data_IF_204430569323
#
_entry.id   IF_204430569323
#
_cell.length_a   1.000
_cell.length_b   1.000
_cell.length_c   1.000
_cell.angle_alpha   90.00
_cell.angle_beta   90.00
_cell.angle_gamma   90.00
#
_symmetry.space_group_name_H-M   'P 1'
#
loop_
_entity.id
_entity.type
_entity.pdbx_description
1 polymer ?
#
# COMPACT_ATOMS: atom_id res chain seq x y z
N UNK A 1 -4.64 -2.63 2.32
CA UNK A 1 -3.42 -0.88 2.20
C UNK A 1 -1.88 -1.41 2.21
N UNK A 2 -1.59 -2.94 1.59
CA UNK A 2 0.17 -2.93 1.84
C UNK A 2 0.36 -2.56 0.70
N UNK A 3 -0.01 -2.63 -0.34
CA UNK A 3 0.27 -2.07 -1.58
C UNK A 3 0.28 -0.58 -1.50
N UNK A 4 0.21 0.46 -0.78
CA UNK A 4 0.52 1.63 -0.75
C UNK A 4 2.02 2.37 -0.72
N UNK A 5 2.78 1.85 0.47
CA UNK A 5 4.19 2.29 0.62
C UNK A 5 4.98 1.54 -0.20
N UNK A 6 4.86 0.47 -0.90
CA UNK A 6 6.30 0.14 -1.24
C UNK A 6 6.88 -1.01 0.20
N UNK A 7 6.83 -0.43 0.77
CA UNK A 7 7.91 -1.37 2.51
C UNK A 7 6.91 -1.64 3.37
N UNK A 8 7.23 -2.79 3.77
CA UNK A 8 7.19 -3.75 5.01
C UNK A 8 7.04 -3.40 5.88
N UNK A 9 7.79 -2.43 6.41
CA UNK A 9 8.07 -1.40 8.12
C UNK A 9 7.23 -0.51 7.91
N UNK A 10 6.82 0.16 6.93
CA UNK A 10 6.12 1.42 6.71
C UNK A 10 4.84 0.70 6.96
N UNK A 11 4.53 0.02 6.16
CA UNK A 11 3.35 -0.60 6.26
C UNK A 11 2.81 -0.97 7.31
N UNK A 12 3.30 -1.63 8.07
CA UNK A 12 3.11 -2.23 9.36
C UNK A 12 2.74 -1.13 10.43
N UNK A 13 4.06 -0.46 10.38
CA UNK A 13 3.59 0.30 11.35
C UNK A 13 2.54 1.59 10.99
N UNK A 14 1.70 1.72 9.69
CA UNK A 14 1.05 2.34 9.47
C UNK A 14 -0.37 1.86 9.51
N UNK A 15 -0.70 0.38 8.92
CA UNK A 15 -1.51 -0.49 8.96
C UNK A 15 -2.31 -1.20 10.07
N UNK A 16 -1.30 -1.74 10.65
CA UNK A 16 -1.32 -2.39 11.84
C UNK A 16 -1.44 -2.12 12.90
N UNK A 17 -1.26 -0.56 13.50
CA UNK A 17 -2.13 0.03 14.33
C UNK A 17 -3.70 -0.60 14.26
N UNK A 18 -4.13 -0.02 13.30
CA UNK A 18 -5.99 -0.07 12.73
C UNK A 18 -5.88 -1.50 13.30
N UNK A 19 -5.26 -2.16 12.11
CA UNK A 19 -5.39 -3.53 11.60
C UNK A 19 -5.52 -4.89 12.40
N UNK A 20 -4.84 -5.31 13.54
CA UNK A 20 -4.58 -5.78 14.43
C UNK A 20 -5.38 -5.58 15.74
N UNK A 21 -5.61 -4.77 16.32
CA UNK A 21 -7.14 -4.78 16.67
C UNK A 21 -8.24 -4.88 16.19
N UNK A 22 -8.23 -4.44 15.28
CA UNK A 22 -9.48 -4.87 14.29
C UNK A 22 -10.12 -6.80 14.38
N UNK A 23 -8.97 -7.21 14.03
CA UNK A 23 -9.06 -8.55 13.80
C UNK A 23 -9.00 -9.47 15.70
N UNK A 24 -8.26 -8.63 16.42
CA UNK A 24 -8.44 -9.06 17.92
C UNK A 24 -10.01 -8.77 18.14
N UNK A 25 -10.56 -8.08 17.83
CA UNK A 25 -11.81 -7.75 18.35
C UNK A 25 -12.92 -8.45 17.52
N UNK A 26 -12.49 -9.03 16.65
CA UNK A 26 -13.16 -9.87 15.44
C UNK A 26 -13.24 -11.38 16.36
N UNK A 27 -12.00 -11.88 17.19
CA UNK A 27 -12.07 -12.83 17.95
C UNK A 27 -10.38 -13.77 17.37
N UNK A 28 -9.83 -13.35 16.39
CA UNK A 28 -8.37 -13.99 16.01
C UNK A 28 -7.27 -13.51 17.43
N UNK A 29 -6.72 -14.53 17.28
CA UNK A 29 -5.67 -14.90 18.58
C UNK A 29 -4.66 -13.65 18.31
N UNK A 30 -3.76 -12.71 19.19
CA UNK A 30 -3.16 -11.58 19.14
C UNK A 30 -1.96 -11.81 18.46
N UNK A 31 -1.26 -13.08 18.38
CA UNK A 31 -0.28 -13.62 17.64
C UNK A 31 -0.44 -14.03 16.11
N UNK A 32 -1.92 -14.63 15.78
CA UNK A 32 -2.29 -14.42 14.36
C UNK A 32 -2.50 -13.15 13.68
N UNK A 33 -3.48 -12.64 14.79
CA UNK A 33 -3.37 -11.18 13.95
C UNK A 33 -2.10 -10.41 13.63
N UNK A 34 -1.35 -10.22 14.20
CA UNK A 34 -0.03 -9.27 14.10
C UNK A 34 0.70 -10.42 12.82
N UNK A 35 1.05 -11.63 12.77
CA UNK A 35 1.70 -12.47 11.89
C UNK A 35 0.83 -12.00 10.43
N UNK A 36 -0.26 -12.22 10.53
CA UNK A 36 -1.32 -12.13 9.25
C UNK A 36 -0.74 -10.50 8.30
N UNK A 37 -1.03 -9.53 9.60
CA UNK A 37 -0.66 -8.08 9.10
C UNK A 37 1.03 -8.30 8.89
N UNK A 38 1.99 -8.61 9.23
CA UNK A 38 3.21 -8.97 8.51
C UNK A 38 3.29 -9.15 7.46
N UNK A 39 2.67 -10.65 7.18
CA UNK A 39 2.73 -11.37 5.88
C UNK A 39 2.08 -10.40 4.77
N UNK A 40 0.94 -9.55 5.62
CA UNK A 40 0.31 -9.06 4.10
C UNK A 40 1.13 -7.63 3.94
N UNK A 41 2.09 -6.74 4.57
CA UNK A 41 2.78 -5.70 4.52
C UNK A 41 3.80 -5.86 3.98
N UNK A 42 4.37 -7.48 4.30
CA UNK A 42 5.51 -8.15 3.03
C UNK A 42 4.73 -8.43 1.91
N UNK A 43 3.86 -8.69 1.31
CA UNK A 43 3.44 -9.09 0.27
C UNK A 43 3.65 -7.68 -0.53
N UNK A 44 3.03 -6.66 0.14
CA UNK A 44 2.97 -5.14 -0.54
C UNK A 44 3.89 -4.92 -1.24
N UNK A 45 5.18 -5.47 -0.96
CA UNK A 45 6.56 -5.40 -2.24
C UNK A 45 6.29 -6.20 -3.27
N UNK A 46 6.07 -6.95 -3.30
CA UNK A 46 5.72 -7.87 -4.52
C UNK A 46 4.29 -7.29 -5.46
N UNK A 47 3.39 -6.77 -4.93
CA UNK A 47 2.22 -6.15 -5.88
C UNK A 47 2.58 -5.31 -6.48
N UNK A 48 2.19 -5.26 -7.95
CA UNK A 48 2.25 -4.42 -8.51
C UNK A 48 1.29 -2.86 -8.54
N UNK A 49 1.42 -1.72 -8.91
CA UNK A 49 2.92 -1.22 -9.34
C UNK A 49 3.87 -0.38 -8.70
N UNK A 50 3.42 -0.90 -7.52
CA UNK A 50 4.19 -0.08 -6.15
C UNK A 50 5.58 -0.53 -6.05
N UNK A 51 5.40 -1.77 -5.96
CA UNK A 51 6.44 -2.74 -5.32
C UNK A 51 7.18 -2.69 -4.68
N UNK A 52 8.15 -3.15 -4.13
CA UNK A 52 9.39 -2.38 -3.16
C UNK A 52 10.32 -1.80 -3.75
N UNK A 53 11.02 -1.34 -2.82
CA UNK A 53 12.22 -0.51 -3.21
C UNK A 53 13.35 -0.98 -4.12
N UNK A 54 13.52 -2.41 -3.92
CA UNK A 54 14.32 -3.33 -4.95
C UNK A 54 13.97 -3.71 -6.10
N UNK A 55 12.68 -3.34 -6.45
CA UNK A 55 12.12 -3.22 -8.09
C UNK A 55 12.99 -1.99 -8.85
N UNK A 56 12.89 -0.73 -8.34
CA UNK A 56 13.50 0.62 -8.68
C UNK A 56 15.01 0.27 -8.78
N UNK A 57 15.52 -0.61 -7.95
CA UNK A 57 16.59 -0.40 -7.79
C UNK A 57 17.54 -1.71 -9.05
N UNK A 58 16.22 -2.65 -9.13
CA UNK A 58 16.83 -3.79 -10.26
C UNK A 58 16.39 -3.17 -11.47
N UNK A 59 15.38 -2.10 -11.78
CA UNK A 59 15.24 -1.51 -12.96
C UNK A 59 16.73 -0.73 -13.54
N UNK A 60 16.76 0.14 -13.05
CA UNK A 60 17.97 0.52 -12.95
C UNK A 60 19.50 0.11 -12.93
N UNK A 61 19.75 -0.83 -12.80
CA UNK A 61 21.01 -1.91 -12.18
C UNK A 61 20.96 -2.86 -13.70
N UNK A 62 19.97 -3.04 -13.62
CA UNK A 62 19.73 -4.50 -15.11
C UNK A 62 19.57 -3.69 -16.33
N UNK A 63 19.06 -2.72 -16.23
CA UNK A 63 18.76 -1.86 -17.37
C UNK A 63 17.30 -2.26 -17.65
N UNK A 64 16.56 -2.96 -17.66
CA UNK A 64 15.43 -3.97 -17.73
C UNK A 64 14.42 -2.77 -18.01
N UNK A 65 13.22 -2.90 -18.57
CA UNK A 65 12.37 -2.02 -18.58
C UNK A 65 11.27 -2.10 -17.05
N UNK A 66 11.06 -1.25 -16.49
CA UNK A 66 10.04 -1.49 -15.14
C UNK A 66 8.65 -2.31 -15.28
N UNK A 67 8.18 -1.99 -16.61
CA UNK A 67 7.20 -3.05 -17.01
C UNK A 67 7.53 -3.92 -17.26
N UNK A 68 8.57 -5.10 -17.60
CA UNK A 68 8.26 -5.76 -17.34
C UNK A 68 8.96 -6.73 -16.59
N UNK A 69 9.39 -6.29 -15.44
CA UNK A 69 9.69 -6.21 -14.32
C UNK A 69 8.18 -6.70 -13.03
N UNK A 70 7.63 -5.81 -13.54
CA UNK A 70 6.04 -5.08 -13.31
C UNK A 70 5.31 -6.50 -13.44
N UNK A 71 5.10 -7.04 -15.22
CA UNK A 71 4.66 -7.69 -15.46
C UNK A 71 4.70 -9.23 -15.05
N UNK A 72 6.40 -9.26 -14.56
CA UNK A 72 6.39 -10.71 -14.31
C UNK A 72 6.37 -11.43 -12.87
N UNK A 73 5.87 -10.23 -11.66
CA UNK A 73 5.84 -10.28 -10.72
C UNK A 73 4.13 -10.03 -10.26
N UNK A 74 3.51 -10.09 -11.09
CA UNK A 74 1.82 -10.31 -11.07
C UNK A 74 1.73 -11.50 -10.49
N UNK A 75 2.27 -12.90 -11.11
CA UNK A 75 1.81 -13.86 -10.96
C UNK A 75 2.54 -14.64 -9.92
N UNK A 76 3.69 -14.14 -9.16
CA UNK A 76 4.18 -14.34 -7.95
C UNK A 76 3.19 -13.89 -7.25
N UNK A 77 2.98 -12.19 -7.12
CA UNK A 77 2.23 -11.28 -6.11
C UNK A 77 0.80 -12.46 -6.07
N UNK A 78 0.29 -12.86 -6.94
CA UNK A 78 -1.29 -13.38 -6.71
C UNK A 78 -1.31 -14.59 -6.21
N UNK A 79 -0.06 -15.39 -6.59
CA UNK A 79 -0.17 -16.38 -5.73
C UNK A 79 -0.22 -16.10 -3.90
N UNK A 80 0.92 -15.23 -3.73
CA UNK A 80 1.09 -14.97 -2.42
C UNK A 80 0.10 -14.11 -1.56
N UNK A 81 -0.64 -13.76 -2.22
CA UNK A 81 -1.75 -12.95 -1.49
C UNK A 81 -3.23 -13.99 -1.59
N UNK A 82 -3.24 -14.97 -2.22
CA UNK A 82 -3.83 -15.68 -2.55
C UNK A 82 -3.62 -17.03 -0.85
N UNK A 83 -2.52 -17.38 -1.10
CA UNK A 83 -2.11 -17.72 0.12
C UNK A 83 -2.18 -17.57 1.20
N UNK A 84 -2.28 -16.29 1.80
CA UNK A 84 -2.45 -15.12 2.69
C UNK A 84 -3.95 -15.22 3.19
N UNK A 85 -4.53 -15.61 1.98
CA UNK A 85 -6.22 -14.74 2.10
C UNK A 85 -7.03 -16.45 2.80
N UNK A 86 -6.44 -17.62 1.83
CA UNK A 86 -6.83 -19.16 2.02
C UNK A 86 -6.21 -19.65 3.37
N UNK A 87 -5.01 -19.04 3.97
CA UNK A 87 -4.84 -19.13 5.57
C UNK A 87 -5.73 -18.39 6.23
N UNK A 88 -5.92 -16.88 6.29
CA UNK A 88 -6.80 -16.33 7.01
C UNK A 88 -8.27 -17.00 7.28
N UNK A 89 -9.25 -17.26 5.96
CA UNK A 89 -9.99 -18.01 5.58
C UNK A 89 -10.56 -19.14 6.60
N UNK A 90 -9.55 -19.87 6.57
CA UNK A 90 -9.32 -20.99 7.50
C UNK A 90 -9.07 -21.26 9.03
N UNK A 91 -7.87 -20.16 9.36
CA UNK A 91 -8.16 -19.90 10.33
C UNK A 91 -9.65 -19.25 10.95
N UNK A 92 -10.10 -18.39 10.32
CA UNK A 92 -11.37 -17.51 10.81
C UNK A 92 -12.41 -18.62 10.84
N UNK A 93 -12.59 -19.96 9.94
CA UNK A 93 -13.62 -20.75 10.26
C UNK A 93 -13.06 -21.35 11.47
N UNK A 94 -11.60 -21.81 11.86
CA UNK A 94 -11.33 -22.51 13.25
C UNK A 94 -11.58 -22.07 14.56
N UNK A 95 -11.24 -20.11 14.34
CA UNK A 95 -11.34 -19.70 15.28
C UNK A 95 -12.73 -18.76 15.70
N UNK A 96 -13.95 -19.46 15.49
CA UNK A 96 -15.64 -18.87 15.40
C UNK A 96 -15.64 -17.14 15.68
N UNK A 97 -14.52 -16.95 14.69
CA UNK A 97 -14.34 -15.70 14.70
C UNK A 97 -16.26 -14.50 14.66
N UNK A 98 -16.33 -13.95 15.52
CA UNK A 98 -18.00 -13.49 14.75
C UNK A 98 -17.65 -12.46 13.97
N UNK A 99 -18.55 -12.21 13.29
CA UNK A 99 -18.95 -11.33 12.15
C UNK A 99 -19.00 -9.67 12.92
N UNK A 100 -18.32 -8.98 12.60
CA UNK A 100 -18.17 -7.43 13.20
C UNK A 100 -18.48 -7.28 12.04
N UNK A 101 -20.04 -6.66 12.67
CA UNK A 101 -20.82 -5.79 11.13
C UNK A 101 -20.22 -4.48 11.01
N UNK A 102 -18.86 -4.55 10.33
CA UNK A 102 -18.71 -3.35 9.23
C UNK A 102 -19.67 -2.91 8.60
N UNK A 103 -20.14 -1.71 8.86
CA UNK A 103 -21.07 -0.35 7.97
C UNK A 103 -21.28 -1.30 6.43
N UNK A 104 -22.75 -1.14 5.75
CA UNK A 104 -23.27 -1.79 4.88
C UNK A 104 -22.83 -0.48 3.76
N UNK A 105 -21.87 -0.26 4.04
CA UNK A 105 -21.38 1.01 2.73
C UNK A 105 -21.13 0.04 1.25
N UNK A 106 -22.04 0.28 0.70
CA UNK A 106 -22.19 -0.32 -0.84
C UNK A 106 -20.28 -0.12 -1.19
N UNK A 107 -19.77 -1.23 -1.88
CA UNK A 107 -18.17 -1.11 -1.94
C UNK A 107 -18.47 -0.37 -3.20
N UNK A 108 -19.24 0.26 -3.97
CA UNK A 108 -19.64 1.16 -5.36
C UNK A 108 -19.46 2.16 -4.76
N UNK A 109 -20.38 2.98 -3.43
CA UNK A 109 -20.09 4.27 -3.38
C UNK A 109 -18.31 4.86 -2.32
N UNK A 110 -18.07 3.54 -1.79
CA UNK A 110 -16.52 3.39 -1.69
C UNK A 110 -15.30 3.67 -3.13
N UNK A 111 -15.73 3.16 -4.18
CA UNK A 111 -15.06 3.12 -5.07
C UNK A 111 -15.44 4.42 -6.05
N UNK A 112 -16.94 5.04 -5.86
CA UNK A 112 -17.56 6.33 -6.26
C UNK A 112 -16.72 7.57 -5.64
N UNK A 113 -16.73 7.30 -4.01
CA UNK A 113 -16.20 8.55 -3.41
C UNK A 113 -14.56 8.34 -3.48
N UNK A 114 -14.02 7.45 -3.90
CA UNK A 114 -12.62 7.35 -3.87
C UNK A 114 -11.30 7.63 -5.45
N UNK A 115 -12.48 7.60 -6.34
CA UNK A 115 -12.27 7.74 -7.67
C UNK A 115 -10.39 8.42 -7.86
N UNK A 116 -10.91 9.23 -7.29
CA UNK A 116 -10.02 11.09 -7.44
C UNK A 116 -8.59 9.50 -7.23
N UNK A 117 -8.34 9.04 -6.14
CA UNK A 117 -7.16 8.43 -5.67
C UNK A 117 -6.68 7.71 -6.55
N UNK A 118 -7.41 7.32 -7.71
CA UNK A 118 -6.32 6.45 -8.93
C UNK A 118 -5.59 7.39 -10.19
N UNK A 119 -6.40 8.88 -9.65
CA UNK A 119 -5.41 9.61 -10.51
C UNK A 119 -3.88 9.73 -10.19
N UNK A 120 -3.30 10.10 -9.38
CA UNK A 120 -1.67 9.51 -9.46
C UNK A 120 -1.34 7.93 -9.91
N UNK A 121 -2.04 7.17 -9.37
CA UNK A 121 -1.50 5.70 -9.80
C UNK A 121 -1.56 5.67 -11.61
N UNK A 122 -2.60 6.40 -11.95
CA UNK A 122 -2.60 6.03 -13.25
C UNK A 122 -1.64 6.79 -14.13
N UNK A 123 -1.16 8.13 -13.13
CA UNK A 123 -0.01 9.21 -13.71
C UNK A 123 1.62 8.17 -13.79
N UNK A 124 1.29 7.72 -12.73
CA UNK A 124 2.50 6.51 -12.24
C UNK A 124 2.14 5.16 -13.61
N UNK A 125 1.72 4.92 -13.56
CA UNK A 125 1.86 3.59 -14.53
C UNK A 125 2.31 3.86 -15.77
N UNK A 126 1.27 4.97 -16.12
CA UNK A 126 1.60 5.50 -17.25
C UNK A 126 2.58 6.67 -18.28
N UNK A 127 3.53 7.09 -16.78
CA UNK A 127 5.11 7.36 -17.36
C UNK A 127 5.92 6.22 -17.14
N UNK A 128 5.81 5.25 -16.47
CA UNK A 128 6.33 3.93 -17.11
C UNK A 128 6.61 2.98 -17.96
N UNK A 129 4.71 3.17 -18.32
CA UNK A 129 5.05 2.61 -19.48
C UNK A 129 5.91 3.36 -20.83
N UNK A 130 5.60 4.75 -20.68
CA UNK A 130 6.12 5.42 -21.78
C UNK A 130 7.72 5.50 -21.79
N UNK A 131 8.33 4.42 -20.86
CA UNK A 131 9.76 4.63 -20.40
C UNK A 131 10.43 5.41 -19.78
N UNK A 132 10.10 6.34 -19.20
CA UNK A 132 10.61 7.39 -18.11
C UNK A 132 11.48 6.90 -16.51
N UNK A 133 11.88 7.22 -16.48
CA UNK A 133 12.67 6.45 -15.18
C UNK A 133 11.95 6.55 -13.89
N UNK A 134 11.91 5.57 -13.33
CA UNK A 134 11.00 5.42 -11.86
C UNK A 134 10.79 6.79 -11.06
N UNK A 135 11.80 7.28 -10.91
CA UNK A 135 12.53 8.45 -10.02
C UNK A 135 11.15 10.06 -10.55
N UNK A 136 11.88 10.05 -11.90
CA UNK A 136 10.75 11.22 -12.71
C UNK A 136 9.43 11.00 -12.49
N UNK A 137 9.17 9.67 -12.48
CA UNK A 137 7.78 9.01 -12.66
C UNK A 137 7.01 9.38 -11.27
N UNK A 138 7.77 9.00 -10.23
CA UNK A 138 7.25 9.61 -9.13
C UNK A 138 7.03 10.76 -8.59
N UNK A 139 8.03 11.56 -8.98
CA UNK A 139 7.99 13.37 -8.77
C UNK A 139 6.77 13.53 -9.04
N UNK A 140 6.41 13.54 -10.67
CA UNK A 140 4.99 13.80 -11.11
C UNK A 140 3.98 13.38 -10.71
N UNK A 141 3.90 11.72 -9.93
CA UNK A 141 2.99 11.23 -9.34
C UNK A 141 2.60 11.98 -8.17
N UNK A 142 4.00 12.31 -7.12
CA UNK A 142 3.16 12.95 -6.14
C UNK A 142 2.44 14.19 -6.66
N UNK A 143 3.38 15.30 -7.75
CA UNK A 143 2.15 16.42 -8.12
C UNK A 143 0.64 16.67 -8.41
N UNK A 144 0.72 14.76 -9.11
CA UNK A 144 -0.73 14.68 -9.23
C UNK A 144 -1.57 14.05 -7.98
N UNK A 145 -1.30 13.79 -7.34
CA UNK A 145 -1.51 13.60 -5.62
C UNK A 145 -2.18 15.03 -5.25
N UNK A 146 -1.34 15.69 -5.10
CA UNK A 146 -1.97 17.22 -5.16
C UNK A 146 -2.61 18.11 -5.79
N UNK A 147 -3.03 18.01 -6.82
CA UNK A 147 -3.92 18.08 -7.79
C UNK A 147 -5.03 17.45 -7.58
N UNK A 148 -4.77 16.43 -7.55
CA UNK A 148 -6.16 15.41 -7.36
C UNK A 148 -6.90 15.39 -6.47
N UNK A 149 -6.37 15.71 -5.22
CA UNK A 149 -6.74 16.21 -4.13
C UNK A 149 -7.47 18.03 -4.15
N UNK A 150 -7.09 18.63 -5.23
CA UNK A 150 -8.20 20.00 -5.28
C UNK A 150 -9.96 19.69 -6.36
N UNK A 151 -9.41 18.28 -6.58
CA UNK A 151 -11.06 17.90 -7.14
C UNK A 151 -11.87 17.12 -6.43
N UNK A 152 -11.14 16.66 -5.06
CA UNK A 152 -11.96 16.15 -4.05
C UNK A 152 -12.49 17.17 -3.44
N UNK A 153 -14.41 17.20 -3.41
CA UNK A 153 -14.57 18.49 -2.34
C UNK A 153 -14.39 18.11 -0.45
N UNK A 154 -13.97 17.09 -0.04
CA UNK A 154 -13.97 16.83 0.93
C UNK A 154 -12.59 16.87 1.82
N UNK A 155 -11.55 17.07 0.59
CA UNK A 155 -10.04 16.63 0.97
C UNK A 155 -9.22 18.11 0.29
N UNK A 156 -9.46 19.01 0.09
CA UNK A 156 -8.41 19.57 -0.99
C UNK A 156 -7.23 20.20 -0.02
N UNK A 157 -6.39 20.18 -0.43
CA UNK A 157 -5.29 20.18 0.27
C UNK A 157 -4.32 21.93 -0.37
N UNK A 158 -4.68 22.93 1.02
CA UNK A 158 -3.99 24.03 0.87
C UNK A 158 -2.20 23.86 0.77
N UNK A 159 -1.49 25.11 0.87
CA UNK A 159 -0.35 24.95 1.04
C UNK A 159 0.20 25.11 2.66
N UNK A 160 -0.74 24.91 3.52
CA UNK A 160 -0.12 24.43 4.91
C UNK A 160 -0.55 23.20 4.90
N UNK A 161 -1.39 22.06 4.26
CA UNK A 161 -1.87 21.04 4.36
C UNK A 161 -0.51 20.29 3.65
N UNK A 162 0.22 20.67 2.67
CA UNK A 162 1.32 20.06 1.36
C UNK A 162 2.20 20.47 2.55
N UNK A 163 2.62 21.30 3.25
CA UNK A 163 3.84 21.24 4.17
C UNK A 163 3.77 20.51 5.35
N UNK A 164 2.65 20.49 5.86
CA UNK A 164 2.32 19.53 6.75
C UNK A 164 2.35 17.85 6.26
N UNK A 165 2.10 17.68 5.28
CA UNK A 165 1.85 16.23 4.18
C UNK A 165 3.80 15.73 4.18
N UNK A 166 4.74 17.20 3.70
CA UNK A 166 5.98 16.91 3.78
C UNK A 166 6.47 16.77 4.62
N UNK A 167 6.20 17.28 6.36
CA UNK A 167 6.61 17.37 7.19
C UNK A 167 6.60 16.07 7.93
N UNK A 168 5.19 15.16 7.70
CA UNK A 168 4.20 14.18 8.42
C UNK A 168 5.54 12.70 7.55
N UNK A 169 5.27 13.25 6.11
CA UNK A 169 6.68 11.93 5.42
C UNK A 169 7.82 12.07 5.78
N UNK A 170 8.43 12.87 6.22
CA UNK A 170 9.91 13.03 6.83
C UNK A 170 9.61 12.65 7.98
N UNK A 171 8.70 12.27 9.07
CA UNK A 171 8.93 12.00 10.52
C UNK A 171 8.37 10.92 10.10
N UNK A 172 7.42 10.55 9.16
CA UNK A 172 7.19 8.66 8.84
C UNK A 172 8.61 8.03 8.51
N UNK A 173 9.67 8.83 7.36
CA UNK A 173 10.69 7.86 6.61
C UNK A 173 11.61 8.16 8.15
N UNK A 174 11.93 9.07 8.91
CA UNK A 174 12.61 8.95 10.23
C UNK A 174 12.82 7.77 11.12
N UNK A 175 11.00 7.68 11.18
CA UNK A 175 10.65 6.37 12.32
C UNK A 175 10.85 5.16 11.11
N UNK A 176 10.78 4.71 10.14
CA UNK A 176 11.30 3.58 9.06
C UNK A 176 12.61 3.35 8.73
N UNK A 177 13.29 4.62 8.94
CA UNK A 177 14.42 4.53 9.13
C UNK A 177 15.49 3.62 10.32
N UNK A 178 15.07 4.50 11.13
CA UNK A 178 15.48 3.83 12.57
C UNK A 178 14.94 2.42 12.61
N UNK A 179 13.71 2.23 12.12
CA UNK A 179 13.29 0.52 12.64
C UNK A 179 14.11 -0.83 11.58
N UNK A 180 14.72 0.26 10.29
CA UNK A 180 15.37 -0.50 9.02
C UNK A 180 16.91 -0.96 9.77
N UNK A 181 17.53 -0.05 11.13
CA UNK A 181 18.82 0.10 11.22
C UNK A 181 18.57 -1.08 12.39
N UNK A 182 17.53 -1.01 13.06
CA UNK A 182 17.73 -2.03 14.12
C UNK A 182 17.21 -3.72 13.81
N UNK A 183 16.77 -3.90 12.42
CA UNK A 183 17.08 -5.53 12.15
C UNK A 183 18.75 -5.93 11.40
#
# INVERSE_FOLDING_TARGET
>A
MGSVSGSSVANTVSTGVISIPLMQKAGFPSRFAAGVEAAASTGGQLMPPVMGAGAFIMASYTQIPYVDIIAVSFVPALIYFLSVAFFVRIEAKRSGVQKITTSDESLIKVLVSGWHNLIPLVVLVTLLVKGFTPTYAAGLSIISVVVSSWFSKDHKMGPKAIIEAMSQGAKNMATTAVLLVGI
#
